data_IF_231490292239
#
_entry.id   IF_231490292239
#
_cell.length_a   1.000
_cell.length_b   1.000
_cell.length_c   1.000
_cell.angle_alpha   90.00
_cell.angle_beta   90.00
_cell.angle_gamma   90.00
#
_symmetry.space_group_name_H-M   'P 1'
#
loop_
_entity.id
_entity.type
_entity.pdbx_description
1 polymer ?
#
# COMPACT_ATOMS: atom_id res chain seq x y z
N UNK A 1 -17.96 -26.82 67.03
CA UNK A 1 -19.30 -27.01 67.35
C UNK A 1 -20.32 -26.94 66.24
N UNK A 2 -20.85 -27.85 65.33
CA UNK A 2 -22.12 -28.28 65.01
C UNK A 2 -22.59 -27.55 64.22
N UNK A 3 -23.48 -27.96 62.83
CA UNK A 3 -23.81 -29.16 62.69
C UNK A 3 -24.57 -29.03 61.16
N UNK A 4 -23.96 -29.57 60.08
CA UNK A 4 -24.68 -30.22 59.00
C UNK A 4 -26.22 -30.27 58.83
N UNK A 5 -27.14 -30.05 58.39
CA UNK A 5 -27.81 -31.04 57.40
C UNK A 5 -28.22 -30.61 55.66
N UNK A 6 -28.00 -31.72 54.85
CA UNK A 6 -28.16 -32.24 54.16
C UNK A 6 -29.74 -31.93 53.36
N UNK A 7 -29.90 -31.81 52.31
CA UNK A 7 -30.96 -32.35 51.65
C UNK A 7 -30.95 -32.06 49.80
N UNK A 8 -30.48 -33.10 49.30
CA UNK A 8 -31.98 -33.67 48.44
C UNK A 8 -31.75 -33.23 46.93
N UNK A 9 -31.13 -34.36 46.37
CA UNK A 9 -30.72 -34.29 45.04
C UNK A 9 -32.64 -34.04 43.97
N UNK A 10 -32.48 -33.16 43.08
CA UNK A 10 -33.12 -33.59 41.65
C UNK A 10 -32.54 -33.29 40.72
N UNK A 11 -32.13 -34.21 40.17
CA UNK A 11 -31.52 -34.66 38.50
C UNK A 11 -32.43 -34.46 37.78
N UNK A 12 -32.33 -33.18 36.87
CA UNK A 12 -33.29 -33.01 35.25
C UNK A 12 -32.05 -32.66 34.53
N UNK A 13 -32.02 -34.21 33.78
CA UNK A 13 -31.43 -34.21 33.06
C UNK A 13 -31.85 -33.54 31.75
N UNK A 14 -31.19 -32.48 31.23
CA UNK A 14 -31.68 -31.33 30.30
C UNK A 14 -31.03 -32.08 29.26
N UNK A 15 -30.75 -32.83 28.28
CA UNK A 15 -30.54 -33.21 27.04
C UNK A 15 -29.98 -31.47 26.67
N UNK A 16 -29.01 -31.49 26.53
CA UNK A 16 -28.26 -30.25 25.77
C UNK A 16 -28.20 -30.69 24.25
N UNK A 17 -29.23 -30.06 23.60
CA UNK A 17 -28.83 -30.53 21.93
C UNK A 17 -28.00 -29.11 22.21
N UNK A 18 -26.75 -29.54 21.81
CA UNK A 18 -25.69 -28.99 21.55
C UNK A 18 -26.26 -28.32 19.72
N UNK A 19 -27.02 -27.37 19.34
CA UNK A 19 -26.84 -26.54 18.31
C UNK A 19 -25.77 -26.45 17.95
N UNK A 20 -25.16 -27.46 17.21
CA UNK A 20 -24.32 -27.32 16.34
C UNK A 20 -24.78 -26.02 15.20
N UNK A 21 -24.57 -25.31 14.85
CA UNK A 21 -24.70 -24.02 14.32
C UNK A 21 -24.53 -24.19 13.05
N UNK A 22 -25.97 -24.97 12.31
CA UNK A 22 -25.81 -24.85 11.17
C UNK A 22 -24.99 -23.92 10.07
N UNK A 23 -23.79 -24.25 9.55
CA UNK A 23 -22.54 -23.78 8.33
C UNK A 23 -23.96 -23.37 7.85
N UNK A 24 -24.65 -21.82 8.03
CA UNK A 24 -24.99 -21.21 6.85
C UNK A 24 -24.71 -22.05 5.71
N UNK A 25 -25.64 -22.94 4.83
CA UNK A 25 -25.16 -23.47 3.50
C UNK A 25 -24.39 -22.38 2.60
N UNK A 26 -23.68 -22.05 2.49
CA UNK A 26 -22.66 -21.28 0.90
C UNK A 26 -23.84 -21.12 0.03
N UNK A 27 -24.35 -20.38 -0.71
CA UNK A 27 -25.50 -20.29 -1.63
C UNK A 27 -24.12 -19.69 -2.32
N UNK A 28 -23.51 -20.58 -3.41
CA UNK A 28 -22.77 -20.08 -4.57
C UNK A 28 -23.48 -19.13 -5.19
N UNK A 29 -24.68 -18.94 -5.91
CA UNK A 29 -25.06 -18.20 -6.91
C UNK A 29 -25.32 -17.05 -5.83
N UNK A 30 -25.62 -16.68 -4.44
CA UNK A 30 -25.72 -15.50 -4.02
C UNK A 30 -24.34 -15.36 -3.92
N UNK A 31 -23.59 -15.83 -3.44
CA UNK A 31 -21.72 -15.71 -3.54
C UNK A 31 -21.47 -14.68 -4.58
N UNK A 32 -21.57 -15.23 -5.75
CA UNK A 32 -20.79 -15.03 -7.44
C UNK A 32 -21.89 -13.21 -7.43
N UNK A 33 -23.39 -13.66 -7.18
CA UNK A 33 -23.85 -12.08 -7.19
C UNK A 33 -23.29 -11.29 -6.43
N UNK A 34 -22.85 -11.30 -5.41
CA UNK A 34 -22.93 -10.38 -4.28
C UNK A 34 -21.43 -10.24 -4.82
N UNK A 35 -20.55 -10.35 -5.19
CA UNK A 35 -19.46 -10.00 -5.86
C UNK A 35 -19.47 -8.99 -6.41
N UNK A 36 -20.20 -9.44 -7.55
CA UNK A 36 -20.19 -9.16 -9.13
C UNK A 36 -20.61 -7.84 -9.26
N UNK A 37 -21.67 -8.04 -8.18
CA UNK A 37 -22.87 -6.36 -7.99
C UNK A 37 -21.91 -5.18 -7.36
N UNK A 38 -21.13 -5.73 -6.61
CA UNK A 38 -20.22 -4.98 -5.84
C UNK A 38 -19.42 -4.08 -6.50
N UNK A 39 -18.56 -5.02 -7.45
CA UNK A 39 -17.50 -4.65 -8.31
C UNK A 39 -18.20 -3.75 -9.22
N UNK A 40 -19.48 -4.11 -9.92
CA UNK A 40 -20.38 -3.18 -10.71
C UNK A 40 -20.27 -1.87 -10.75
N UNK A 41 -20.92 -1.97 -9.30
CA UNK A 41 -21.53 -0.49 -8.96
C UNK A 41 -20.00 0.24 -8.06
N UNK A 42 -19.07 -0.29 -8.00
CA UNK A 42 -17.99 0.41 -6.46
C UNK A 42 -16.61 0.48 -7.19
N UNK A 43 -16.30 -0.83 -8.30
CA UNK A 43 -14.76 -0.36 -8.58
C UNK A 43 -14.75 0.60 -9.86
N UNK A 44 -13.38 1.41 -10.08
CA UNK A 44 -13.53 2.33 -10.05
C UNK A 44 -12.75 2.39 -11.90
N UNK A 45 -11.90 1.18 -12.02
CA UNK A 45 -11.32 1.10 -13.13
C UNK A 45 -11.40 0.33 -13.99
N UNK A 46 -12.53 -0.28 -14.75
CA UNK A 46 -12.83 -1.19 -15.64
C UNK A 46 -12.65 -0.88 -17.38
N UNK A 47 -12.73 0.72 -17.52
CA UNK A 47 -12.27 1.41 -18.47
C UNK A 47 -11.10 1.33 -18.57
N UNK A 48 -10.14 1.88 -17.34
CA UNK A 48 -8.49 2.28 -17.56
C UNK A 48 -7.87 0.49 -17.82
N UNK A 49 -8.54 -0.49 -17.11
CA UNK A 49 -8.56 -1.87 -17.60
C UNK A 49 -8.43 -2.42 -18.27
N UNK A 50 -9.25 -1.85 -19.38
CA UNK A 50 -10.08 -2.74 -20.28
C UNK A 50 -11.21 -3.62 -20.38
N UNK A 51 -11.49 -3.35 -19.30
CA UNK A 51 -12.52 -5.04 -18.81
C UNK A 51 -13.76 -4.64 -18.68
N UNK A 52 -14.62 -5.10 -19.72
CA UNK A 52 -15.91 -5.23 -19.81
C UNK A 52 -16.65 -6.03 -18.75
N UNK A 53 -17.27 -5.79 -17.79
CA UNK A 53 -17.32 -6.32 -16.45
C UNK A 53 -19.13 -7.42 -17.18
N UNK A 54 -19.78 -6.72 -17.62
CA UNK A 54 -20.74 -7.57 -18.25
C UNK A 54 -20.39 -8.79 -18.88
N UNK A 55 -19.56 -8.80 -19.83
CA UNK A 55 -18.99 -9.73 -20.44
C UNK A 55 -18.48 -10.74 -19.67
N UNK A 56 -17.46 -10.30 -17.95
CA UNK A 56 -17.29 -10.97 -17.42
C UNK A 56 -18.60 -11.81 -16.89
N UNK A 57 -19.52 -11.10 -16.43
CA UNK A 57 -20.62 -11.95 -15.94
C UNK A 57 -21.30 -13.00 -16.96
N UNK A 58 -21.41 -12.75 -18.32
CA UNK A 58 -21.93 -13.47 -19.15
C UNK A 58 -20.87 -14.94 -19.23
N UNK A 59 -19.73 -14.96 -19.18
CA UNK A 59 -18.68 -15.67 -19.32
C UNK A 59 -19.04 -16.91 -18.13
N UNK A 60 -18.60 -16.09 -16.83
CA UNK A 60 -18.85 -17.04 -15.41
C UNK A 60 -19.76 -17.65 -14.89
N UNK A 61 -21.36 -16.21 -15.15
CA UNK A 61 -22.62 -16.55 -14.22
C UNK A 61 -22.76 -18.15 -14.60
N UNK A 62 -23.13 -18.32 -15.98
CA UNK A 62 -23.74 -19.71 -16.39
C UNK A 62 -23.01 -20.77 -15.54
N UNK A 63 -21.62 -20.67 -14.94
CA UNK A 63 -20.87 -21.91 -14.62
C UNK A 63 -21.30 -22.15 -13.26
N UNK A 64 -22.11 -20.87 -12.48
CA UNK A 64 -21.92 -21.18 -11.24
C UNK A 64 -23.81 -21.66 -10.96
N UNK A 65 -23.79 -22.63 -9.97
CA UNK A 65 -25.03 -23.36 -10.28
C UNK A 65 -25.11 -24.10 -8.53
N UNK A 66 -26.39 -24.58 -7.91
CA UNK A 66 -26.70 -24.67 -6.55
C UNK A 66 -25.46 -26.00 -6.09
N UNK A 67 -24.91 -26.88 -7.12
CA UNK A 67 -23.84 -27.87 -6.52
C UNK A 67 -22.45 -27.59 -6.47
N UNK A 68 -22.00 -25.97 -7.31
CA UNK A 68 -20.84 -25.34 -7.39
C UNK A 68 -20.29 -26.05 -5.81
N UNK A 69 -19.09 -26.20 -5.44
CA UNK A 69 -18.11 -26.23 -4.46
C UNK A 69 -17.74 -24.80 -4.09
N UNK A 70 -17.36 -24.86 -2.69
CA UNK A 70 -16.62 -23.24 -2.44
C UNK A 70 -15.12 -23.45 -3.00
N UNK A 71 -14.55 -24.45 -3.48
CA UNK A 71 -13.56 -24.60 -4.22
C UNK A 71 -13.41 -24.51 -5.66
N UNK A 72 -15.01 -24.98 -6.33
CA UNK A 72 -15.00 -24.43 -7.51
C UNK A 72 -15.25 -22.99 -7.96
N UNK A 73 -16.26 -22.51 -6.80
CA UNK A 73 -16.70 -20.52 -6.72
C UNK A 73 -15.32 -20.06 -6.57
N UNK A 74 -14.45 -20.62 -5.71
CA UNK A 74 -13.14 -19.59 -5.62
C UNK A 74 -12.18 -19.98 -6.27
N UNK A 75 -12.17 -20.47 -7.09
CA UNK A 75 -11.56 -20.66 -8.74
C UNK A 75 -12.20 -19.73 -9.72
N UNK A 76 -13.39 -19.78 -10.16
CA UNK A 76 -13.95 -18.84 -11.23
C UNK A 76 -14.03 -17.39 -10.49
N UNK A 77 -14.38 -17.27 -9.49
CA UNK A 77 -13.91 -15.91 -8.82
C UNK A 77 -12.53 -15.05 -9.23
N UNK A 78 -11.82 -16.07 -8.78
CA UNK A 78 -10.18 -15.77 -9.15
C UNK A 78 -10.01 -15.34 -10.56
N UNK A 79 -10.57 -16.53 -11.26
CA UNK A 79 -10.55 -16.08 -12.29
C UNK A 79 -11.01 -15.21 -13.24
N UNK A 80 -12.61 -14.76 -12.81
CA UNK A 80 -13.31 -13.68 -13.43
C UNK A 80 -12.44 -12.55 -12.93
N UNK A 81 -12.02 -12.20 -11.57
CA UNK A 81 -11.17 -11.29 -11.42
C UNK A 81 -9.81 -10.72 -11.93
N UNK A 82 -9.10 -11.72 -12.72
CA UNK A 82 -7.84 -11.94 -13.32
C UNK A 82 -7.57 -10.93 -14.33
N UNK A 83 -8.46 -10.39 -14.92
CA UNK A 83 -8.27 -9.05 -16.29
C UNK A 83 -7.86 -7.93 -15.42
N UNK A 84 -8.32 -7.90 -13.99
CA UNK A 84 -8.11 -6.36 -13.52
C UNK A 84 -7.01 -5.89 -13.23
N UNK A 85 -5.80 -7.18 -12.77
CA UNK A 85 -4.36 -6.96 -12.48
C UNK A 85 -4.44 -5.41 -11.18
N UNK A 86 -4.99 -5.44 -10.66
CA UNK A 86 -5.02 -4.39 -9.73
C UNK A 86 -4.92 -5.29 -8.49
N UNK A 87 -3.62 -4.75 -7.61
CA UNK A 87 -2.90 -4.99 -6.10
C UNK A 87 -4.16 -4.77 -5.06
N UNK A 88 -5.08 -3.80 -5.26
CA UNK A 88 -5.93 -3.35 -4.09
C UNK A 88 -6.83 -4.49 -4.10
N UNK A 89 -7.43 -5.34 -5.60
CA UNK A 89 -8.20 -6.23 -5.35
C UNK A 89 -7.74 -8.01 -5.09
N UNK A 90 -8.66 -8.04 -3.74
CA UNK A 90 -8.04 -9.37 -2.73
C UNK A 90 -9.06 -10.23 -2.80
N UNK A 91 -8.96 -11.41 -3.07
CA UNK A 91 -9.84 -12.63 -2.51
C UNK A 91 -9.69 -13.48 -1.73
N UNK A 92 -9.84 -13.43 -0.34
CA UNK A 92 -9.66 -14.32 0.67
C UNK A 92 -11.04 -14.86 1.15
N UNK A 93 -10.41 -16.31 1.22
CA UNK A 93 -11.41 -17.63 1.72
C UNK A 93 -11.22 -18.27 2.37
N UNK A 94 -10.76 -17.99 4.03
CA UNK A 94 -10.40 -18.76 5.09
C UNK A 94 -10.91 -20.15 5.32
N UNK A 95 -12.22 -20.23 4.74
CA UNK A 95 -12.41 -21.47 5.12
C UNK A 95 -11.61 -22.44 4.07
N UNK A 96 -11.10 -22.37 3.04
CA UNK A 96 -10.47 -23.64 2.38
C UNK A 96 -9.11 -23.16 2.80
N UNK A 97 -8.86 -22.51 3.56
CA UNK A 97 -7.27 -22.57 4.52
C UNK A 97 -6.55 -20.67 3.67
N UNK A 98 -5.51 -21.36 4.80
CA UNK A 98 -4.60 -19.71 5.10
C UNK A 98 -4.15 -19.59 3.52
N UNK A 99 -3.72 -20.42 2.61
CA UNK A 99 -3.63 -20.10 1.12
C UNK A 99 -4.20 -19.92 0.40
N UNK A 100 -5.71 -19.62 0.94
CA UNK A 100 -6.44 -19.14 -0.41
C UNK A 100 -6.36 -17.73 -0.32
N UNK A 101 -5.76 -17.01 -0.27
CA UNK A 101 -5.61 -15.53 -1.08
C UNK A 101 -5.33 -15.08 -2.39
N UNK A 102 -5.87 -14.60 -3.09
CA UNK A 102 -6.11 -14.36 -4.06
C UNK A 102 -5.67 -12.54 -4.33
N UNK A 103 -4.54 -12.65 -5.22
CA UNK A 103 -4.34 -11.34 -5.59
C UNK A 103 -4.07 -11.10 -7.45
N UNK A 104 -4.81 -10.25 -8.20
CA UNK A 104 -4.61 -10.42 -9.92
C UNK A 104 -3.03 -9.63 -10.57
N UNK A 105 -2.66 -8.75 -9.03
CA UNK A 105 -1.30 -8.14 -9.31
C UNK A 105 -0.39 -8.59 -9.45
N UNK A 106 0.46 -7.80 -10.97
CA UNK A 106 1.68 -8.01 -11.79
C UNK A 106 2.65 -7.74 -9.92
N UNK A 107 3.48 -9.16 -10.41
CA UNK A 107 4.84 -9.10 -9.34
C UNK A 107 5.62 -7.84 -9.98
N UNK A 108 5.98 -7.30 -8.88
CA UNK A 108 7.11 -5.87 -9.34
C UNK A 108 8.61 -6.42 -9.50
N UNK A 109 8.77 -5.60 -10.44
CA UNK A 109 10.29 -6.01 -11.20
C UNK A 109 11.22 -6.27 -9.97
N UNK A 110 11.15 -5.28 -9.04
CA UNK A 110 12.29 -5.87 -7.96
C UNK A 110 12.08 -6.72 -6.98
N UNK A 111 10.96 -7.50 -7.04
CA UNK A 111 10.49 -9.06 -6.36
C UNK A 111 10.86 -9.92 -7.48
N UNK A 112 11.00 -10.14 -8.69
CA UNK A 112 11.84 -10.67 -9.78
C UNK A 112 13.25 -10.99 -9.32
N UNK A 113 13.37 -9.46 -9.49
CA UNK A 113 14.98 -9.53 -9.01
C UNK A 113 15.50 -10.00 -8.30
N UNK A 114 15.32 -9.24 -6.84
CA UNK A 114 14.87 -9.84 -5.50
C UNK A 114 14.16 -10.64 -5.04
N UNK A 115 14.14 -12.46 -5.60
CA UNK A 115 12.84 -12.93 -5.61
C UNK A 115 13.06 -13.48 -4.11
N UNK A 116 14.25 -13.70 -2.97
CA UNK A 116 14.23 -14.20 -2.17
C UNK A 116 14.42 -13.02 -0.86
N UNK A 117 13.94 -13.77 0.25
CA UNK A 117 14.19 -13.13 2.07
C UNK A 117 15.50 -13.04 1.88
N UNK A 118 16.57 -13.31 1.50
CA UNK A 118 18.16 -13.26 1.69
C UNK A 118 18.77 -12.60 0.53
N UNK A 119 17.60 -12.18 -0.81
CA UNK A 119 18.43 -11.20 -1.29
C UNK A 119 17.73 -10.03 -1.28
N UNK A 120 16.88 -9.97 -0.41
CA UNK A 120 15.93 -7.96 0.10
C UNK A 120 17.33 -7.92 1.19
N UNK A 121 17.47 -9.01 2.30
CA UNK A 121 17.86 -8.63 3.15
C UNK A 121 19.58 -8.03 3.03
N UNK A 122 20.20 -8.59 1.63
CA UNK A 122 21.64 -8.17 1.06
C UNK A 122 21.51 -7.30 0.49
N UNK A 123 20.05 -6.65 -0.42
CA UNK A 123 20.02 -5.18 -0.97
C UNK A 123 19.99 -4.53 0.18
N UNK A 124 19.01 -4.22 1.45
CA UNK A 124 19.11 -3.56 2.45
C UNK A 124 20.60 -3.17 2.70
N UNK A 125 21.23 -4.34 3.30
CA UNK A 125 22.60 -4.12 4.02
C UNK A 125 23.50 -3.65 2.60
N UNK A 126 23.60 -3.95 1.49
CA UNK A 126 24.02 -2.79 0.19
C UNK A 126 23.68 -1.53 0.74
N UNK A 127 22.79 -0.88 0.49
CA UNK A 127 22.03 0.13 0.86
C UNK A 127 23.28 0.99 1.89
N UNK A 128 23.29 0.41 3.11
CA UNK A 128 23.92 0.57 4.38
C UNK A 128 24.84 0.73 4.29
N UNK A 129 25.50 -0.33 3.64
CA UNK A 129 27.29 -0.32 3.40
C UNK A 129 27.69 0.97 2.60
N UNK A 130 27.24 0.91 1.44
CA UNK A 130 27.32 2.07 0.30
C UNK A 130 27.29 3.42 1.50
N UNK A 131 26.32 3.87 2.34
CA UNK A 131 26.06 5.05 2.82
C UNK A 131 27.44 5.05 3.70
N UNK A 132 27.56 4.06 4.71
CA UNK A 132 28.72 3.91 4.99
C UNK A 132 30.22 4.60 4.69
N UNK A 133 30.47 3.90 3.33
CA UNK A 133 31.38 4.32 2.25
C UNK A 133 31.55 5.40 2.29
N UNK A 134 30.75 6.62 2.30
CA UNK A 134 30.06 7.60 2.00
C UNK A 134 30.07 8.73 2.93
N UNK A 135 30.68 8.27 4.46
CA UNK A 135 30.60 8.99 6.06
C UNK A 135 30.00 9.49 6.24
N UNK A 136 28.30 8.26 6.27
CA UNK A 136 26.83 8.30 6.80
C UNK A 136 27.21 8.07 8.10
N UNK A 137 27.02 8.33 9.21
CA UNK A 137 26.98 7.17 10.70
C UNK A 137 25.72 6.24 10.53
N UNK A 138 26.50 5.31 11.25
CA UNK A 138 25.36 4.61 11.73
C UNK A 138 23.26 4.67 11.88
N UNK A 139 22.65 3.83 10.95
CA UNK A 139 21.32 4.00 11.11
C UNK A 139 20.55 3.99 12.35
N UNK A 140 20.09 5.08 12.46
CA UNK A 140 19.15 5.06 13.91
C UNK A 140 17.31 4.98 13.57
N UNK A 141 16.65 4.15 14.29
CA UNK A 141 14.98 4.40 14.01
C UNK A 141 14.99 5.68 15.16
N UNK A 142 14.44 6.41 14.49
CA UNK A 142 13.07 7.23 15.54
C UNK A 142 12.22 6.61 15.80
N UNK A 143 11.63 5.60 14.59
CA UNK A 143 10.19 5.17 15.29
C UNK A 143 10.36 3.90 14.04
N UNK A 144 9.42 2.63 14.05
CA UNK A 144 9.18 1.91 13.47
C UNK A 144 9.25 2.27 11.85
N UNK A 145 8.96 3.38 11.53
CA UNK A 145 8.49 3.73 10.20
C UNK A 145 9.83 5.04 9.78
N UNK A 146 10.47 4.87 10.35
CA UNK A 146 11.39 6.32 10.13
C UNK A 146 12.62 5.75 11.05
N UNK A 147 13.68 5.62 9.48
CA UNK A 147 15.39 4.84 9.93
C UNK A 147 16.23 6.43 8.91
N UNK A 148 16.60 6.77 10.21
CA UNK A 148 17.90 8.05 9.79
C UNK A 148 19.04 7.86 9.49
N UNK A 149 20.02 8.31 9.16
CA UNK A 149 21.23 8.28 9.78
C UNK A 149 22.12 9.71 9.04
N UNK A 150 23.11 10.51 9.11
CA UNK A 150 23.59 12.04 8.30
C UNK A 150 24.81 11.71 8.15
N UNK A 151 25.44 12.21 7.11
CA UNK A 151 26.51 12.42 7.06
C UNK A 151 27.66 13.55 6.97
N UNK A 152 28.24 14.62 6.49
CA UNK A 152 29.00 15.59 7.04
C UNK A 152 27.85 16.84 6.33
N UNK A 153 27.25 16.84 5.19
CA UNK A 153 26.73 17.49 4.93
C UNK A 153 25.37 16.86 3.73
N UNK A 154 24.68 15.59 3.93
CA UNK A 154 23.68 14.94 2.90
C UNK A 154 23.07 14.55 4.38
N UNK A 155 21.71 14.71 4.44
CA UNK A 155 20.96 13.87 5.42
C UNK A 155 20.19 11.96 4.38
N UNK A 156 20.34 11.32 5.20
CA UNK A 156 18.92 9.92 4.18
C UNK A 156 18.28 9.84 5.43
N UNK A 157 17.00 9.61 5.11
CA UNK A 157 15.75 9.26 5.74
C UNK A 157 15.17 8.11 4.98
N UNK A 158 14.96 7.09 5.69
CA UNK A 158 14.27 5.51 4.89
C UNK A 158 12.83 5.60 5.81
N UNK A 159 11.67 5.85 4.54
CA UNK A 159 10.41 5.72 5.16
C UNK A 159 9.74 3.89 5.19
N UNK A 160 9.71 3.49 5.94
CA UNK A 160 9.12 2.38 5.61
C UNK A 160 8.21 1.87 5.26
N UNK A 161 7.05 2.44 5.99
CA UNK A 161 5.94 2.47 5.48
C UNK A 161 4.48 3.49 6.00
N UNK A 162 3.69 3.49 5.25
CA UNK A 162 2.68 4.90 6.10
C UNK A 162 1.37 4.51 7.10
N UNK A 163 1.52 4.04 8.14
CA UNK A 163 0.81 3.62 9.41
C UNK A 163 1.76 2.56 10.35
N UNK A 164 0.72 2.36 11.37
CA UNK A 164 1.35 1.89 12.72
C UNK A 164 2.00 2.80 13.72
N UNK A 165 1.88 4.11 13.43
CA UNK A 165 2.49 5.04 14.14
C UNK A 165 1.13 6.25 14.57
N UNK A 166 1.28 6.68 16.03
CA UNK A 166 0.67 7.54 16.50
C UNK A 166 0.40 8.78 15.92
N UNK A 167 -0.19 10.16 15.37
CA UNK A 167 0.02 10.85 14.80
C UNK A 167 1.42 12.00 15.89
N UNK A 168 0.82 11.96 17.37
CA UNK A 168 1.73 12.49 17.98
C UNK A 168 3.05 12.32 18.43
N UNK A 169 3.25 11.04 17.64
CA UNK A 169 4.59 10.24 18.07
C UNK A 169 5.41 10.27 17.00
N UNK A 170 4.34 10.62 15.40
CA UNK A 170 5.06 10.57 14.44
C UNK A 170 5.99 12.39 14.09
N UNK A 171 4.90 13.07 14.68
CA UNK A 171 5.42 14.75 14.74
C UNK A 171 6.61 15.04 15.71
N UNK A 172 6.85 14.13 16.96
CA UNK A 172 7.85 14.00 17.82
C UNK A 172 8.98 13.25 16.98
N UNK A 173 9.00 12.16 16.48
CA UNK A 173 9.97 11.46 15.49
C UNK A 173 10.39 12.84 14.83
N UNK A 174 9.56 13.27 13.25
CA UNK A 174 10.02 13.76 12.54
C UNK A 174 10.42 14.77 12.56
N UNK A 175 10.54 15.54 13.65
CA UNK A 175 10.77 17.03 14.68
C UNK A 175 12.53 16.75 15.00
N UNK A 176 12.82 15.25 15.47
CA UNK A 176 13.74 14.57 16.01
C UNK A 176 15.10 14.29 14.42
N UNK A 177 13.94 13.64 14.07
CA UNK A 177 15.22 13.47 12.52
C UNK A 177 15.49 14.59 11.82
N UNK A 178 14.48 15.89 11.31
CA UNK A 178 15.09 17.22 10.81
C UNK A 178 15.55 17.77 11.78
N UNK A 179 15.73 18.22 13.03
CA UNK A 179 16.29 18.78 14.08
C UNK A 179 18.16 17.83 14.03
N UNK A 180 17.74 17.03 13.47
CA UNK A 180 19.03 16.03 13.30
C UNK A 180 19.84 15.65 12.19
N UNK A 181 19.31 16.58 10.81
CA UNK A 181 19.84 17.34 9.34
C UNK A 181 20.05 19.05 9.50
N UNK A 182 19.95 19.24 10.73
CA UNK A 182 20.47 20.91 10.44
C UNK A 182 21.27 20.91 10.26
N UNK A 183 21.81 21.95 9.56
CA UNK A 183 23.20 22.09 8.16
C UNK A 183 23.56 21.58 7.42
N UNK A 184 22.91 20.18 7.16
CA UNK A 184 22.65 19.66 6.12
C UNK A 184 22.69 20.32 4.68
N UNK A 185 23.27 19.94 3.59
CA UNK A 185 22.67 20.92 1.91
C UNK A 185 21.67 20.03 1.24
N UNK A 186 21.37 19.11 1.88
CA UNK A 186 20.53 17.97 0.96
C UNK A 186 19.93 16.67 1.95
N UNK A 187 19.18 16.57 1.41
CA UNK A 187 18.26 14.68 1.94
C UNK A 187 17.70 13.94 1.33
N UNK A 188 18.31 12.77 1.24
CA UNK A 188 17.77 11.32 0.36
C UNK A 188 16.49 11.05 1.10
N UNK A 189 15.61 10.86 1.00
CA UNK A 189 14.09 10.12 1.00
C UNK A 189 13.76 8.73 0.06
N UNK A 190 14.28 7.58 1.04
CA UNK A 190 14.34 6.45 0.73
C UNK A 190 12.93 5.29 0.87
N UNK A 191 11.92 5.60 0.05
CA UNK A 191 10.71 4.77 0.10
C UNK A 191 10.59 3.56 -0.79
N UNK A 192 11.80 2.96 -1.42
CA UNK A 192 11.99 2.07 -2.64
C UNK A 192 11.58 0.77 -2.42
N UNK A 193 10.69 0.15 -0.91
CA UNK A 193 10.40 -1.37 -0.52
C UNK A 193 8.86 -0.45 0.03
N UNK A 194 8.35 0.08 -0.02
CA UNK A 194 7.23 1.38 0.91
C UNK A 194 5.82 0.65 0.96
N UNK A 195 5.31 -0.31 1.26
CA UNK A 195 4.25 -0.84 0.82
C UNK A 195 2.90 -0.09 0.90
N UNK A 196 3.15 1.53 1.08
CA UNK A 196 2.07 2.39 1.70
C UNK A 196 1.31 2.64 3.16
N UNK A 197 0.25 2.73 3.15
CA UNK A 197 0.03 2.95 4.46
C UNK A 197 -1.38 4.28 4.31
N UNK A 198 -1.40 4.89 5.12
CA UNK A 198 -2.80 5.79 5.04
C UNK A 198 -2.54 7.73 4.51
N UNK A 199 -3.19 7.78 3.62
CA UNK A 199 -3.62 9.34 3.28
C UNK A 199 -2.70 9.83 4.37
N UNK A 200 -3.49 10.16 5.63
CA UNK A 200 -3.12 10.74 6.49
C UNK A 200 -1.48 10.65 7.17
N UNK A 201 -0.87 9.35 6.81
CA UNK A 201 0.66 9.60 7.70
C UNK A 201 1.23 10.22 6.58
N UNK A 202 1.21 9.56 5.02
CA UNK A 202 1.80 10.53 3.68
C UNK A 202 1.15 11.87 3.93
N UNK A 203 0.39 12.58 4.52
CA UNK A 203 0.60 13.90 4.42
C UNK A 203 1.12 14.58 5.40
N UNK A 204 1.02 14.03 6.90
CA UNK A 204 1.93 14.17 7.95
C UNK A 204 3.17 14.85 7.72
N UNK A 205 3.95 13.28 7.17
CA UNK A 205 5.73 13.27 6.42
C UNK A 205 5.27 14.80 5.36
N UNK A 206 4.86 14.52 4.49
CA UNK A 206 4.81 15.36 3.10
C UNK A 206 4.81 16.49 3.64
N UNK A 207 4.25 17.63 4.87
CA UNK A 207 4.15 18.54 5.34
C UNK A 207 5.28 19.17 6.02
N UNK A 208 6.30 18.02 6.07
CA UNK A 208 7.48 18.60 6.51
C UNK A 208 8.32 19.10 5.65
N UNK A 209 7.88 19.06 4.24
CA UNK A 209 8.64 19.21 2.96
C UNK A 209 8.12 20.64 2.13
N UNK A 210 7.00 21.21 3.00
CA UNK A 210 6.22 22.13 1.76
C UNK A 210 6.28 23.31 2.42
N UNK A 211 6.94 24.43 1.68
CA UNK A 211 7.57 25.84 1.73
C UNK A 211 6.08 26.66 2.20
N UNK A 212 4.99 26.00 1.59
CA UNK A 212 4.08 26.83 1.28
C UNK A 212 2.48 25.99 0.87
N UNK A 213 1.25 26.27 0.93
CA UNK A 213 0.09 25.64 0.91
C UNK A 213 0.23 25.18 -0.81
N UNK A 214 -0.39 23.90 -1.04
CA UNK A 214 -0.28 23.44 -2.39
C UNK A 214 -1.17 22.75 -2.33
N UNK A 215 -1.80 22.06 -3.70
CA UNK A 215 -2.45 21.22 -4.33
C UNK A 215 -1.77 20.19 -3.95
N UNK A 216 -2.62 18.97 -3.51
CA UNK A 216 -1.67 17.52 -2.91
C UNK A 216 -2.10 16.52 -3.88
N UNK A 217 -3.34 16.46 -4.16
CA UNK A 217 -3.97 15.47 -5.02
C UNK A 217 -5.51 15.57 -5.40
N UNK A 218 -6.21 15.44 -6.07
CA UNK A 218 -8.07 15.39 -6.26
C UNK A 218 -7.99 13.89 -6.69
N UNK A 219 -9.24 13.55 -6.02
CA UNK A 219 -9.91 12.38 -5.66
C UNK A 219 -11.19 12.39 -6.07
N UNK A 220 -11.30 11.97 -6.95
CA UNK A 220 -13.29 10.97 -6.89
C UNK A 220 -13.29 9.72 -6.41
N UNK A 221 -14.40 9.33 -5.98
CA UNK A 221 -15.12 8.09 -5.21
C UNK A 221 -15.86 7.72 -6.05
N UNK A 222 -15.75 6.23 -6.60
CA UNK A 222 -17.28 5.48 -7.43
C UNK A 222 -18.41 5.59 -6.33
N UNK A 223 -19.24 6.10 -6.62
CA UNK A 223 -20.60 5.27 -5.81
C UNK A 223 -21.93 4.55 -6.63
N UNK A 224 -21.87 4.84 -8.08
CA UNK A 224 -22.75 4.15 -8.83
C UNK A 224 -21.68 3.28 -10.04
N UNK A 225 -23.10 2.61 -10.74
CA UNK A 225 -22.35 2.24 -11.84
C UNK A 225 -22.09 3.27 -13.16
N UNK A 226 -21.16 2.56 -14.47
CA UNK A 226 -21.65 3.84 -15.21
C UNK A 226 -20.14 4.47 -15.32
N UNK A 227 -19.70 5.05 -16.57
CA UNK A 227 -18.45 5.99 -16.43
C UNK A 227 -18.84 7.36 -15.43
N UNK A 228 -20.03 8.08 -15.74
CA UNK A 228 -20.41 9.09 -14.65
C UNK A 228 -20.67 8.73 -13.30
N UNK A 229 -20.22 7.35 -12.97
CA UNK A 229 -20.79 6.84 -11.43
C UNK A 229 -19.61 7.47 -10.64
N UNK A 230 -19.28 8.44 -10.07
CA UNK A 230 -18.08 9.31 -9.88
C UNK A 230 -19.57 10.29 -8.97
N UNK A 231 -19.04 10.45 -7.42
CA UNK A 231 -19.14 11.49 -6.38
C UNK A 231 -18.02 12.54 -7.05
N UNK A 232 -18.28 14.01 -6.74
CA UNK A 232 -17.78 15.40 -6.63
C UNK A 232 -16.40 14.82 -6.51
N UNK A 233 -15.79 15.87 -7.02
CA UNK A 233 -13.72 15.68 -6.84
C UNK A 233 -13.44 16.76 -5.75
N UNK A 234 -12.86 15.56 -4.94
CA UNK A 234 -12.56 16.38 -3.68
C UNK A 234 -10.89 17.08 -4.04
N UNK A 235 -10.75 18.06 -3.50
CA UNK A 235 -9.01 18.17 -3.10
C UNK A 235 -8.65 18.08 -2.17
N UNK A 236 -7.30 17.58 -2.08
CA UNK A 236 -7.14 17.37 -0.41
C UNK A 236 -5.04 18.32 -0.93
N UNK A 237 -5.11 19.27 0.23
CA UNK A 237 -3.98 20.45 -0.23
C UNK A 237 -3.20 19.65 1.45
N UNK A 238 -1.52 20.22 0.37
CA UNK A 238 -0.60 20.04 1.66
C UNK A 238 -0.45 21.18 1.97
N UNK A 239 -0.70 21.45 3.70
CA UNK A 239 -0.15 22.38 4.29
C UNK A 239 1.61 22.83 4.71
N UNK A 240 1.95 23.42 5.06
CA UNK A 240 3.26 23.73 5.36
C UNK A 240 2.82 23.11 6.72
N UNK A 241 4.25 22.78 7.21
CA UNK A 241 4.69 22.78 8.82
C UNK A 241 5.67 23.69 9.37
N UNK A 242 5.53 24.20 10.77
CA UNK A 242 6.15 25.43 11.08
C UNK A 242 7.17 24.76 10.71
N UNK A 243 8.35 23.80 10.91
CA UNK A 243 9.15 23.46 11.15
C UNK A 243 9.16 22.43 9.64
N UNK A 244 9.64 23.56 8.82
CA UNK A 244 10.02 22.58 7.40
C UNK A 244 10.94 22.62 6.68
N UNK A 245 11.79 21.59 6.44
CA UNK A 245 12.86 21.39 5.57
C UNK A 245 13.01 21.75 4.13
N UNK A 246 13.60 22.97 3.27
CA UNK A 246 13.18 23.49 2.38
C UNK A 246 14.40 23.00 1.59
N UNK A 247 15.67 22.47 1.84
CA UNK A 247 16.36 22.40 1.21
C UNK A 247 16.36 20.93 0.13
N UNK A 248 17.43 21.16 -1.27
CA UNK A 248 16.91 20.20 -2.03
C UNK A 248 16.57 18.60 -1.47
N UNK A 249 15.96 17.75 -2.40
CA UNK A 249 15.71 16.56 -1.45
C UNK A 249 15.71 15.45 -3.10
N UNK A 250 15.95 14.73 -2.90
CA UNK A 250 16.54 13.14 -3.75
C UNK A 250 15.48 11.85 -3.74
N UNK A 251 13.93 11.82 -4.00
CA UNK A 251 13.37 10.93 -3.73
C UNK A 251 13.60 9.45 -4.08
N UNK A 252 13.80 8.44 -3.83
CA UNK A 252 14.10 7.15 -4.48
C UNK A 252 13.08 6.34 -4.24
N UNK A 253 12.74 6.41 -5.04
CA UNK A 253 11.05 5.33 -5.58
C UNK A 253 11.68 3.93 -6.50
N UNK A 254 10.42 2.75 -6.38
CA UNK A 254 11.04 1.79 -7.36
C UNK A 254 9.11 1.30 -7.51
N UNK A 255 9.13 0.08 -8.23
CA UNK A 255 7.95 -0.14 -8.58
C UNK A 255 7.90 -1.20 -7.53
N UNK A 256 8.34 -1.21 -6.54
CA UNK A 256 7.61 -1.49 -5.22
C UNK A 256 7.11 -0.85 -4.34
N UNK A 257 6.96 0.01 -4.51
CA UNK A 257 6.63 1.32 -3.81
C UNK A 257 5.74 1.82 -3.77
N UNK A 258 4.47 0.88 -3.41
CA UNK A 258 2.89 1.00 -3.60
C UNK A 258 1.84 1.47 -3.09
N UNK A 259 0.68 1.87 -2.98
CA UNK A 259 -0.55 2.73 -2.22
C UNK A 259 0.12 3.92 -1.82
N UNK A 260 -0.51 3.61 -0.40
CA UNK A 260 0.16 5.54 0.40
C UNK A 260 1.74 5.77 -0.10
N UNK A 261 3.08 5.07 -1.12
CA UNK A 261 4.02 5.36 -1.23
C UNK A 261 3.94 5.88 -2.84
N UNK A 262 2.86 5.69 -3.17
CA UNK A 262 2.23 6.14 -4.45
C UNK A 262 1.87 7.70 -4.08
N UNK A 263 1.09 7.86 -3.58
CA UNK A 263 0.15 8.90 -2.99
C UNK A 263 1.31 9.94 -2.37
N UNK A 264 2.27 9.74 -1.76
CA UNK A 264 3.67 9.89 -1.32
C UNK A 264 4.04 10.69 -2.40
N UNK A 265 4.69 9.85 -3.20
CA UNK A 265 5.56 10.34 -4.33
C UNK A 265 4.79 11.50 -4.98
N UNK A 266 3.52 10.98 -5.58
CA UNK A 266 2.48 12.63 -6.40
C UNK A 266 2.52 13.43 -5.52
N UNK A 267 2.54 13.48 -4.73
CA UNK A 267 2.56 14.65 -3.80
C UNK A 267 4.40 15.41 -3.67
N UNK A 268 4.48 14.52 -3.29
CA UNK A 268 6.43 15.33 -3.51
C UNK A 268 6.88 15.68 -4.48
N UNK A 269 6.25 15.49 -6.07
CA UNK A 269 6.28 15.67 -7.34
C UNK A 269 6.05 17.84 -7.19
N UNK A 270 4.94 18.05 -6.22
CA UNK A 270 4.72 19.04 -6.09
C UNK A 270 5.62 20.34 -5.54
N UNK A 271 6.90 19.74 -4.60
CA UNK A 271 7.59 20.51 -3.89
C UNK A 271 8.79 20.61 -4.88
N UNK A 272 9.16 21.87 -5.72
CA UNK A 272 10.33 21.96 -6.51
C UNK A 272 11.52 21.88 -6.19
N UNK A 273 11.68 21.63 -5.07
CA UNK A 273 13.09 21.12 -4.42
C UNK A 273 13.63 19.14 -4.56
N UNK A 274 12.20 18.58 -4.68
CA UNK A 274 12.36 17.58 -5.25
C UNK A 274 12.85 16.98 -6.71
N UNK A 275 13.70 15.81 -6.47
CA UNK A 275 13.77 14.84 -7.93
C UNK A 275 13.92 13.68 -7.42
N UNK A 276 13.16 12.91 -8.59
CA UNK A 276 12.45 11.82 -8.26
C UNK A 276 13.84 10.71 -9.10
N UNK A 277 14.30 9.89 -8.22
CA UNK A 277 15.16 9.00 -9.14
C UNK A 277 14.58 7.32 -8.52
N UNK A 278 15.24 7.04 -9.83
CA UNK A 278 14.59 5.25 -9.38
C UNK A 278 13.68 4.54 -10.75
N UNK A 279 12.50 4.02 -10.21
CA UNK A 279 11.73 3.52 -11.60
C UNK A 279 10.48 4.04 -11.00
N UNK A 280 9.63 3.85 -11.78
CA UNK A 280 8.37 4.70 -11.37
C UNK A 280 7.65 3.80 -10.48
N UNK A 281 7.12 4.55 -9.44
CA UNK A 281 6.13 3.90 -8.24
C UNK A 281 5.25 2.84 -8.52
N UNK A 282 4.47 2.09 -8.22
CA UNK A 282 3.10 0.82 -8.64
C UNK A 282 2.10 1.15 -9.92
N UNK A 283 1.99 2.56 -8.87
CA UNK A 283 0.56 2.82 -9.48
C UNK A 283 -0.66 2.64 -9.05
N UNK A 284 -0.66 2.25 -7.66
CA UNK A 284 -1.83 1.46 -7.06
C UNK A 284 -2.62 2.60 -6.23
N UNK A 285 -2.68 3.72 -6.59
CA UNK A 285 -3.61 4.38 -5.78
C UNK A 285 -4.33 4.86 -4.77
N UNK A 286 -5.49 3.75 -5.50
CA UNK A 286 -6.92 3.62 -4.32
C UNK A 286 -6.89 3.40 -2.84
N UNK A 287 -7.37 3.89 -2.36
CA UNK A 287 -8.02 3.14 -1.30
C UNK A 287 -8.78 1.65 -1.25
N UNK A 288 -8.54 0.87 -0.69
CA UNK A 288 -9.72 -0.63 -0.35
C UNK A 288 -10.88 -0.11 -0.17
N UNK A 289 -11.86 -0.71 -0.41
CA UNK A 289 -13.52 -0.78 -0.17
C UNK A 289 -13.17 -2.59 0.42
N UNK A 290 -13.07 -2.70 1.72
CA UNK A 290 -13.36 -3.90 1.87
C UNK A 290 -14.96 -4.47 2.21
N UNK A 291 -15.10 -5.75 1.90
CA UNK A 291 -16.41 -6.44 2.18
C UNK A 291 -16.50 -7.69 2.04
N UNK A 292 -17.63 -8.30 2.60
CA UNK A 292 -17.97 -9.71 3.06
C UNK A 292 -19.04 -10.45 1.85
N UNK A 293 -18.84 -11.41 1.73
CA UNK A 293 -19.29 -12.32 1.08
C UNK A 293 -20.72 -12.90 2.16
N UNK A 294 -21.34 -13.76 1.40
CA UNK A 294 -22.49 -14.25 2.53
C UNK A 294 -22.20 -15.16 2.89
N UNK A 295 -20.80 -15.81 2.54
CA UNK A 295 -20.33 -17.07 3.08
C UNK A 295 -19.13 -16.44 4.16
N UNK A 296 -19.42 -15.45 4.17
CA UNK A 296 -18.09 -15.34 5.04
C UNK A 296 -16.48 -14.81 4.26
N UNK A 297 -16.38 -14.68 2.99
CA UNK A 297 -15.22 -14.28 2.64
C UNK A 297 -15.04 -13.27 2.71
N UNK A 298 -13.57 -12.56 2.70
CA UNK A 298 -13.34 -11.31 2.50
C UNK A 298 -12.75 -11.08 0.86
N UNK A 299 -13.44 -9.88 0.69
CA UNK A 299 -12.79 -8.94 -0.39
C UNK A 299 -12.39 -7.66 -0.62
N UNK A 300 -11.40 -7.39 -1.52
CA UNK A 300 -11.44 -5.60 -1.71
C UNK A 300 -11.41 -5.64 -2.80
N UNK A 301 -11.68 -4.02 -3.06
CA UNK A 301 -11.70 -3.47 -4.26
C UNK A 301 -11.44 -1.89 -4.62
N UNK A 302 -10.56 -1.69 -5.47
CA UNK A 302 -10.31 -0.14 -5.64
C UNK A 302 -11.62 0.72 -5.94
N UNK A 303 -12.05 2.11 -5.48
CA UNK A 303 -13.21 2.29 -5.20
C UNK A 303 -13.08 4.00 -5.65
N UNK A 304 -11.62 4.80 -5.73
CA UNK A 304 -11.07 5.79 -5.66
C UNK A 304 -9.97 5.93 -6.90
N UNK A 305 -10.39 6.90 -8.01
CA UNK A 305 -9.35 7.76 -8.57
C UNK A 305 -8.47 8.93 -8.21
N UNK A 306 -7.12 8.72 -7.80
CA UNK A 306 -6.83 9.89 -7.50
C UNK A 306 -6.12 10.72 -9.12
N UNK A 307 -5.82 11.85 -8.77
CA UNK A 307 -5.35 12.73 -9.45
C UNK A 307 -4.01 13.51 -8.91
N UNK A 308 -2.90 13.86 -9.60
CA UNK A 308 -2.09 14.86 -9.27
C UNK A 308 -2.98 16.08 -9.73
N UNK A 309 -2.15 17.12 -8.61
CA UNK A 309 -2.59 18.73 -9.21
C UNK A 309 -2.68 19.07 -10.31
N UNK A 310 -2.05 18.92 -11.68
CA UNK A 310 -2.44 18.87 -12.40
C UNK A 310 -3.57 17.98 -13.38
N UNK A 311 -4.28 17.32 -12.30
CA UNK A 311 -5.28 16.40 -13.22
C UNK A 311 -4.56 15.11 -13.89
N UNK A 312 -3.35 14.92 -14.07
CA UNK A 312 -2.33 13.02 -13.99
C UNK A 312 -3.09 12.31 -13.40
N UNK A 313 -3.27 11.25 -14.20
CA UNK A 313 -3.96 10.18 -13.30
C UNK A 313 -2.81 8.75 -13.40
N UNK A 314 -1.77 8.39 -12.05
CA UNK A 314 -1.02 7.84 -12.38
C UNK A 314 -1.42 5.93 -12.25
N UNK A 315 -2.65 6.03 -12.18
CA UNK A 315 -3.21 4.60 -11.85
C UNK A 315 -2.46 3.51 -12.79
N UNK A 316 -2.25 2.30 -12.43
CA UNK A 316 -1.23 1.14 -13.41
C UNK A 316 -0.09 1.39 -13.69
N UNK A 317 0.59 3.32 -14.03
CA UNK A 317 1.40 3.80 -14.28
C UNK A 317 2.51 3.49 -13.42
N UNK A 318 1.91 4.35 -12.14
CA UNK A 318 2.96 4.59 -11.58
C UNK A 318 3.62 6.39 -11.72
N UNK A 319 3.76 6.67 -10.76
CA UNK A 319 4.39 8.17 -10.38
C UNK A 319 5.58 8.39 -11.03
N UNK A 320 6.07 9.37 -12.64
CA UNK A 320 6.92 8.94 -13.11
C UNK A 320 8.17 9.28 -12.11
N UNK A 321 9.54 9.14 -13.21
CA UNK A 321 10.73 9.65 -12.43
C UNK A 321 11.38 11.13 -13.53
N UNK A 322 12.40 11.70 -12.61
CA UNK A 322 13.21 12.95 -12.91
C UNK A 322 14.33 11.74 -13.70
N UNK A 323 15.02 11.04 -12.96
CA UNK A 323 16.50 10.43 -13.60
C UNK A 323 15.59 8.88 -13.61
N UNK A 324 15.55 7.71 -14.33
CA UNK A 324 15.41 6.70 -14.55
C UNK A 324 16.26 5.85 -13.92
N UNK A 325 16.50 4.75 -13.05
CA UNK A 325 17.19 3.92 -12.81
C UNK A 325 16.80 3.02 -12.09
N UNK A 326 17.30 1.43 -11.74
CA UNK A 326 17.21 0.15 -11.70
C UNK A 326 18.37 -0.13 -10.92
N UNK A 327 17.75 -1.03 -9.54
CA UNK A 327 18.59 -2.16 -8.66
C UNK A 327 18.54 -3.29 -9.67
N UNK A 328 19.95 -4.39 -9.76
CA UNK A 328 20.03 -5.13 -9.97
C UNK A 328 20.90 -6.29 -9.14
N UNK A 329 20.53 -7.84 -9.56
CA UNK A 329 22.00 -8.77 -8.08
C UNK A 329 23.22 -8.46 -8.69
N UNK A 330 23.92 -7.63 -9.40
CA UNK A 330 25.11 -6.45 -9.98
C UNK A 330 25.26 -6.14 -8.67
N UNK A 331 24.38 -5.19 -8.33
CA UNK A 331 24.74 -3.98 -7.29
C UNK A 331 25.00 -4.73 -6.27
N UNK A 332 24.56 -6.25 -5.75
CA UNK A 332 25.12 -6.65 -4.32
C UNK A 332 26.28 -7.53 -4.60
N UNK A 333 26.67 -7.80 -5.91
CA UNK A 333 27.98 -8.36 -6.21
C UNK A 333 29.30 -7.10 -6.02
N UNK A 334 28.86 -5.84 -6.40
CA UNK A 334 29.27 -5.06 -6.43
C UNK A 334 29.83 -4.19 -4.99
N UNK A 335 28.53 -4.90 -4.08
CA UNK A 335 28.54 -4.65 -2.76
C UNK A 335 27.73 -2.36 -3.06
N UNK A 336 27.11 -1.90 -3.63
CA UNK A 336 27.07 -0.74 -4.39
C UNK A 336 25.83 -0.13 -4.56
N UNK A 337 25.15 0.75 -3.86
CA UNK A 337 23.86 1.16 -4.58
C UNK A 337 24.09 1.85 -5.33
N UNK A 338 24.04 2.02 -6.65
CA UNK A 338 23.91 3.41 -7.89
C UNK A 338 22.99 4.24 -7.66
N UNK A 339 21.77 3.88 -7.32
CA UNK A 339 20.76 5.32 -6.51
C UNK A 339 20.92 5.98 -5.73
N UNK A 340 21.45 5.59 -4.80
CA UNK A 340 22.14 6.25 -3.50
C UNK A 340 23.49 6.72 -3.88
N UNK A 341 24.52 6.32 -4.40
CA UNK A 341 25.44 7.21 -5.39
C UNK A 341 25.01 7.85 -6.22
N UNK A 342 23.75 8.40 -6.96
CA UNK A 342 23.23 8.74 -8.25
C UNK A 342 22.57 10.43 -7.14
N UNK A 343 22.33 9.46 -6.24
CA UNK A 343 21.60 10.81 -5.04
C UNK A 343 22.57 11.69 -4.49
N UNK A 344 23.54 11.12 -4.11
CA UNK A 344 24.65 12.31 -3.81
C UNK A 344 25.29 13.04 -4.78
N UNK A 345 25.29 12.15 -5.83
CA UNK A 345 25.90 13.02 -6.63
C UNK A 345 25.00 14.11 -7.21
N UNK A 346 23.70 13.98 -7.34
CA UNK A 346 22.78 14.99 -7.61
C UNK A 346 22.56 15.92 -6.34
N UNK A 347 23.11 15.86 -4.95
CA UNK A 347 22.82 17.03 -3.98
C UNK A 347 24.34 17.59 -3.62
N UNK A 348 25.24 16.95 -4.10
CA UNK A 348 26.69 17.47 -4.01
C UNK A 348 26.91 18.79 -5.00
N UNK A 349 25.99 18.65 -6.36
CA UNK A 349 26.11 20.21 -7.48
C UNK A 349 25.18 21.49 -7.18
N UNK A 350 24.57 21.34 -5.83
CA UNK A 350 23.63 21.89 -5.53
C UNK A 350 23.80 22.81 -4.69
#
# INVERSE_FOLDING_TARGET
MKISPLALSLALMLNGLTLLGAKESSDPVKNFEALWTIFHERYAFFELRGVDWQAQYDKYRPRVGKDTTDEQLYALLCEMLKPLKDGHVNLKAKSLGKKNLYNPEKTPHFFKEFNTRKLEKQFEQVVVKTLRKKGFSEPRNATDLLVYCRGKDLGYLLITEFEGVRPNKLDDALDKVLSSMDGTKGLIIDIRLNPGGTDQCVYQIASRFADRKRVGHHRKTKTKPGPDGFAELKTRYLNPHENTYSKPIVLLTHDASFSGADVFAMVMTELPQVTIVGEPTNGIFSNMLEKKLPNGWKYTLSFQVYYSADMACYEGKGVPVDVPMRNTRSDLEKEVDPLVLKALQLLSKK
#
